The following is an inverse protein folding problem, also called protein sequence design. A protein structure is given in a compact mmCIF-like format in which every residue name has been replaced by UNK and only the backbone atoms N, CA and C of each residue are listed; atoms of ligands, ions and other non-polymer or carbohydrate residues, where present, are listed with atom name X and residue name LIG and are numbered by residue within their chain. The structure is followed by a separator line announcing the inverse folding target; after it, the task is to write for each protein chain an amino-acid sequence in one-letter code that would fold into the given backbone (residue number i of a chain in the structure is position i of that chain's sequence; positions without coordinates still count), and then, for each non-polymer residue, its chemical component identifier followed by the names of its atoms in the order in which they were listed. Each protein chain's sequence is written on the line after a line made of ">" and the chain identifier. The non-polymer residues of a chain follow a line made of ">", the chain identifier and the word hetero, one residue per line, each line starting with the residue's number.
data_IF_085602569635
#
_entry.id   IF_085602569635
#
_cell.length_a   1.000
_cell.length_b   1.000
_cell.length_c   1.000
_cell.angle_alpha   90.00
_cell.angle_beta   90.00
_cell.angle_gamma   90.00
#
_symmetry.space_group_name_H-M   'P 1'
#
loop_
_entity.id
_entity.type
_entity.pdbx_description
1 polymer ?
#
# COMPACT_ATOMS: atom_id res chain seq x y z
N UNK A 1 3.82 28.37 -5.72
CA UNK A 1 3.20 27.37 -5.00
C UNK A 1 3.37 26.03 -4.65
N UNK A 2 3.40 25.62 -3.11
CA UNK A 2 3.89 24.51 -2.37
C UNK A 2 3.02 23.59 -2.55
N UNK A 3 3.52 22.96 -3.78
CA UNK A 3 2.78 21.32 -3.97
C UNK A 3 2.39 20.42 -2.66
N UNK A 4 1.57 20.97 -1.73
CA UNK A 4 1.30 20.08 -0.65
C UNK A 4 0.62 18.62 -1.00
N UNK A 5 1.13 17.64 -2.37
CA UNK A 5 0.81 16.11 -2.05
C UNK A 5 0.91 15.63 -0.62
N UNK A 6 -0.52 15.52 -0.10
CA UNK A 6 -0.41 14.75 1.00
C UNK A 6 -2.21 14.05 1.02
N UNK A 7 -2.78 13.25 0.10
CA UNK A 7 -3.34 12.49 -0.33
C UNK A 7 -4.13 12.09 -1.57
N UNK A 8 -3.29 10.63 -1.50
CA UNK A 8 -4.08 9.11 -1.64
C UNK A 8 -2.91 8.00 -1.82
N UNK A 9 -2.01 8.33 -1.39
CA UNK A 9 -1.15 7.02 -1.02
C UNK A 9 -0.96 7.30 0.88
N UNK A 10 -1.89 6.44 1.30
CA UNK A 10 -1.11 6.66 3.11
C UNK A 10 0.30 6.59 2.82
N UNK A 11 0.95 7.62 2.14
CA UNK A 11 2.53 7.55 2.82
C UNK A 11 2.74 8.59 4.26
N UNK A 12 2.68 6.98 5.66
CA UNK A 12 2.85 7.40 6.56
C UNK A 12 4.24 8.36 6.96
N UNK A 13 4.03 9.44 6.61
CA UNK A 13 5.07 10.42 7.18
C UNK A 13 4.75 11.05 9.05
N UNK A 14 5.51 9.96 9.01
CA UNK A 14 5.24 10.25 11.31
C UNK A 14 6.49 11.09 11.31
N UNK A 15 6.47 12.20 11.75
CA UNK A 15 7.53 12.84 12.36
C UNK A 15 7.57 12.73 13.64
N UNK A 16 8.94 12.30 14.16
CA UNK A 16 9.10 11.99 15.03
C UNK A 16 8.57 12.30 16.63
N UNK A 17 7.98 11.69 17.21
CA UNK A 17 7.61 11.61 18.61
C UNK A 17 8.73 10.34 19.36
N UNK A 18 9.80 11.06 19.79
CA UNK A 18 10.69 10.71 21.29
C UNK A 18 10.00 9.95 22.09
N UNK A 19 10.19 8.43 22.70
CA UNK A 19 10.55 8.46 24.00
C UNK A 19 9.45 7.43 24.24
N UNK A 20 8.73 6.55 23.54
CA UNK A 20 8.55 4.94 23.87
C UNK A 20 9.04 3.56 23.73
N UNK A 21 9.58 3.28 24.64
CA UNK A 21 10.07 2.00 24.87
C UNK A 21 10.11 1.09 23.49
N UNK A 22 10.83 0.67 22.82
CA UNK A 22 10.88 -0.35 21.80
C UNK A 22 10.14 -1.43 21.96
N UNK A 23 8.98 -1.31 21.51
CA UNK A 23 7.76 -2.47 21.64
C UNK A 23 8.48 -3.35 20.54
N UNK A 24 8.36 -4.82 20.61
CA UNK A 24 9.07 -5.51 19.96
C UNK A 24 7.82 -5.82 18.89
N UNK A 25 8.25 -6.08 17.49
CA UNK A 25 7.75 -6.08 16.26
C UNK A 25 6.82 -7.07 15.88
N UNK A 26 5.91 -7.04 15.84
CA UNK A 26 5.00 -8.39 15.87
C UNK A 26 5.67 -9.76 15.17
N UNK A 27 5.29 -10.66 15.59
CA UNK A 27 5.91 -11.73 14.59
C UNK A 27 4.93 -11.59 13.35
N UNK A 28 6.10 -11.13 12.24
CA UNK A 28 5.53 -11.71 10.49
C UNK A 28 6.27 -12.55 9.84
N UNK A 29 5.61 -12.93 9.00
CA UNK A 29 6.11 -13.61 7.84
C UNK A 29 6.50 -12.50 6.45
N UNK A 30 7.46 -13.01 5.85
CA UNK A 30 7.52 -12.60 4.20
C UNK A 30 7.01 -13.61 3.29
N UNK A 31 6.53 -13.12 2.66
CA UNK A 31 5.58 -14.21 1.70
C UNK A 31 6.33 -14.23 0.48
N UNK A 32 6.71 -15.52 0.11
CA UNK A 32 6.79 -15.95 -0.69
C UNK A 32 6.08 -17.08 -1.88
N UNK A 33 5.21 -17.28 -1.32
CA UNK A 33 4.27 -18.24 -2.05
C UNK A 33 3.06 -17.15 -3.06
N UNK A 34 2.83 -17.64 -4.65
CA UNK A 34 2.41 -16.23 -5.20
C UNK A 34 1.03 -16.40 -4.60
N UNK A 35 0.41 -17.85 -4.37
CA UNK A 35 -1.36 -18.26 -4.34
C UNK A 35 -1.43 -17.61 -2.39
N UNK A 36 -0.43 -17.31 -2.12
CA UNK A 36 -0.71 -16.32 -0.73
C UNK A 36 -0.72 -14.62 -0.71
N UNK A 37 -0.30 -14.37 -2.04
CA UNK A 37 0.26 -13.04 -2.31
C UNK A 37 -1.10 -12.14 -3.19
N UNK A 38 -0.73 -11.19 -2.23
CA UNK A 38 -2.00 -9.89 -2.35
C UNK A 38 -1.62 -9.10 -3.68
N UNK A 39 -0.41 -9.75 -4.33
CA UNK A 39 0.29 -8.97 -5.66
C UNK A 39 -0.35 -8.44 -6.83
N UNK A 40 -1.46 -10.01 -7.14
CA UNK A 40 -2.31 -9.75 -8.09
C UNK A 40 -3.37 -8.68 -8.12
N UNK A 41 -3.70 -8.64 -6.79
CA UNK A 41 -5.12 -7.48 -6.96
C UNK A 41 -4.55 -6.34 -6.47
N UNK A 42 -3.13 -5.94 -6.37
CA UNK A 42 -2.17 -4.50 -6.46
C UNK A 42 -2.03 -4.17 -7.81
N UNK A 43 -1.39 -5.20 -8.80
CA UNK A 43 -1.27 -4.47 -9.76
C UNK A 43 -3.01 -4.92 -11.16
N UNK A 44 -4.10 -5.44 -10.63
CA UNK A 44 -5.05 -5.29 -11.14
C UNK A 44 -6.01 -3.65 -10.57
N UNK A 45 -5.43 -3.87 -9.47
CA UNK A 45 -6.18 -1.80 -8.99
C UNK A 45 -5.04 -1.27 -9.67
N UNK A 46 -3.95 -0.94 -9.98
CA UNK A 46 -3.39 -0.36 -10.42
C UNK A 46 -4.01 0.03 -12.08
N UNK A 47 -4.27 -1.13 -13.00
CA UNK A 47 -4.67 -1.54 -14.17
C UNK A 47 -6.28 -1.17 -14.04
N UNK A 48 -6.96 -0.43 -13.06
CA UNK A 48 -8.27 -0.12 -13.69
C UNK A 48 -7.69 1.05 -13.32
N UNK A 49 -7.26 2.06 -12.51
CA UNK A 49 -6.82 3.21 -12.37
C UNK A 49 -5.84 3.75 -13.54
N UNK A 50 -5.16 3.22 -13.92
CA UNK A 50 -4.53 3.70 -15.48
C UNK A 50 -5.23 3.97 -16.41
N UNK A 51 -6.61 3.02 -16.25
CA UNK A 51 -7.65 3.19 -17.20
C UNK A 51 -8.36 4.17 -17.04
N UNK A 52 -8.41 4.97 -15.96
CA UNK A 52 -9.34 5.64 -14.81
C UNK A 52 -10.81 5.16 -14.54
N UNK A 53 -10.43 3.92 -14.40
CA UNK A 53 -11.81 3.22 -13.78
C UNK A 53 -11.98 3.03 -12.76
N UNK A 54 -12.31 4.20 -11.89
CA UNK A 54 -12.30 4.28 -10.42
C UNK A 54 -13.24 3.47 -10.02
N UNK A 55 -14.33 2.67 -10.46
CA UNK A 55 -15.36 2.06 -9.95
C UNK A 55 -14.87 0.76 -9.65
N UNK A 56 -14.39 0.11 -11.00
CA UNK A 56 -13.92 -1.42 -10.85
C UNK A 56 -12.48 -1.04 -9.88
N UNK A 57 -11.19 -0.04 -9.91
CA UNK A 57 -10.75 0.15 -8.49
C UNK A 57 -10.81 -0.22 -7.65
N UNK A 58 -12.51 0.75 -7.38
CA UNK A 58 -13.18 0.56 -6.02
C UNK A 58 -13.56 -0.82 -5.44
N UNK A 59 -14.01 -1.46 -6.06
CA UNK A 59 -14.38 -2.97 -5.71
C UNK A 59 -13.30 -3.78 -5.67
N UNK A 60 -12.69 -3.62 -5.57
CA UNK A 60 -11.38 -4.01 -4.72
C UNK A 60 -10.83 -3.69 -3.22
N UNK A 61 -11.69 -2.72 -2.95
CA UNK A 61 -11.38 -2.24 -1.53
C UNK A 61 -12.19 -2.79 -0.35
N UNK A 62 -11.94 -3.48 0.79
CA UNK A 62 -12.96 -3.70 1.87
C UNK A 62 -14.26 -2.71 2.26
N UNK A 63 -13.60 -0.87 1.61
CA UNK A 63 -14.72 0.08 1.65
C UNK A 63 -14.74 1.10 0.18
N UNK A 64 -15.72 0.10 -0.75
CA UNK A 64 -15.99 0.30 -1.76
C UNK A 64 -16.59 1.62 -2.17
N UNK A 65 -17.49 2.05 -1.95
CA UNK A 65 -17.63 3.46 -1.64
C UNK A 65 -16.96 4.65 -1.54
N UNK A 66 -16.31 4.50 -0.41
CA UNK A 66 -15.51 5.51 0.59
C UNK A 66 -14.25 5.55 -0.51
N UNK A 67 -13.82 4.67 -1.07
CA UNK A 67 -12.30 4.44 -1.93
C UNK A 67 -12.76 5.08 -3.70
N UNK A 68 -14.11 4.49 -3.96
CA UNK A 68 -14.64 5.29 -4.88
C UNK A 68 -14.74 7.41 -5.05
N UNK A 69 -15.12 7.41 -3.73
CA UNK A 69 -15.36 8.60 -3.38
C UNK A 69 -13.37 9.59 -3.20
N UNK A 70 -12.51 9.12 -2.44
CA UNK A 70 -11.68 9.46 -2.46
C UNK A 70 -10.80 9.12 -3.49
N UNK A 71 -10.78 8.39 -4.76
CA UNK A 71 -10.60 8.47 -5.96
C UNK A 71 -11.20 9.47 -6.97
N UNK A 72 -12.45 9.67 -7.01
CA UNK A 72 -12.72 10.45 -7.64
C UNK A 72 -12.61 12.00 -6.94
N UNK A 73 -12.29 12.39 -5.90
CA UNK A 73 -11.99 13.98 -5.10
C UNK A 73 -10.34 13.55 -6.02
N UNK A 74 -9.33 13.07 -6.03
CA UNK A 74 -7.98 12.92 -6.24
C UNK A 74 -8.10 13.28 -7.62
N UNK A 75 -9.12 12.68 -8.37
CA UNK A 75 -9.29 12.48 -10.26
C UNK A 75 -9.56 14.70 -10.70
N UNK A 76 -10.43 14.93 -9.30
CA UNK A 76 -11.51 16.03 -9.44
C UNK A 76 -9.88 17.14 -9.45
N UNK A 77 -9.05 16.94 -8.17
CA UNK A 77 -8.15 17.75 -7.91
C UNK A 77 -7.03 17.63 -9.06
N UNK A 78 -6.77 16.91 -9.87
CA UNK A 78 -4.99 16.64 -10.67
C UNK A 78 -6.00 16.43 -12.14
N UNK A 79 -6.52 16.43 -12.42
CA UNK A 79 -7.61 15.98 -13.76
C UNK A 79 -7.51 14.61 -14.15
N UNK A 80 -8.39 14.45 -15.41
CA UNK A 80 -8.61 12.81 -15.78
C UNK A 80 -7.17 12.23 -16.21
N UNK A 81 -6.19 13.22 -17.43
CA UNK A 81 -5.52 12.63 -18.15
C UNK A 81 -4.05 12.52 -17.14
N UNK A 82 -3.98 13.56 -16.16
CA UNK A 82 -2.89 13.32 -15.30
C UNK A 82 -3.33 12.40 -13.76
N UNK A 83 -4.50 12.09 -13.58
CA UNK A 83 -5.11 10.91 -12.96
C UNK A 83 -4.08 9.94 -13.36
N UNK A 84 -4.31 9.16 -14.44
CA UNK A 84 -4.47 7.93 -15.35
C UNK A 84 -2.77 8.05 -15.56
N UNK A 85 -2.03 9.18 -15.90
CA UNK A 85 -0.44 9.27 -16.13
C UNK A 85 0.42 8.90 -15.02
N UNK A 86 -0.44 9.29 -13.79
CA UNK A 86 0.34 8.68 -12.60
C UNK A 86 0.32 7.70 -11.93
N UNK A 87 -1.07 6.70 -12.19
CA UNK A 87 -1.16 5.34 -12.21
C UNK A 87 -0.41 4.32 -12.84
N UNK A 88 -0.74 4.95 -14.29
CA UNK A 88 0.01 4.42 -15.34
C UNK A 88 2.13 4.21 -14.65
N UNK A 89 2.68 5.14 -14.25
CA UNK A 89 3.62 5.38 -14.27
C UNK A 89 3.74 4.30 -12.91
N UNK A 90 2.88 4.61 -11.54
CA UNK A 90 2.93 3.62 -10.53
C UNK A 90 2.87 2.22 -10.83
N UNK A 91 2.18 1.70 -11.74
CA UNK A 91 2.44 -0.04 -12.54
C UNK A 91 3.98 -0.14 -12.61
N UNK A 92 4.63 0.69 -13.21
CA UNK A 92 5.91 0.32 -13.22
C UNK A 92 6.60 -0.14 -12.64
N UNK A 93 6.29 0.09 -11.42
CA UNK A 93 7.50 -0.01 -10.20
C UNK A 93 6.89 -1.42 -9.54
N UNK A 94 8.43 -2.33 -8.99
CA UNK A 94 8.62 -3.89 -8.64
C UNK A 94 8.04 -3.26 -7.26
N UNK A 95 7.39 -4.58 -6.89
CA UNK A 95 6.89 -5.10 -5.54
C UNK A 95 8.50 -5.41 -4.83
N UNK A 96 8.86 -4.80 -3.46
CA UNK A 96 10.47 -5.54 -3.04
C UNK A 96 10.05 -6.41 -2.15
N UNK A 97 8.99 -5.99 -1.46
CA UNK A 97 8.49 -7.05 -0.02
C UNK A 97 7.40 -7.49 -0.21
N UNK A 98 6.94 -8.49 0.34
CA UNK A 98 5.45 -8.71 0.89
C UNK A 98 5.31 -9.24 2.39
N UNK A 99 4.61 -8.55 3.57
CA UNK A 99 4.81 -9.07 4.75
C UNK A 99 3.21 -9.88 5.21
N UNK A 100 3.33 -10.84 5.84
CA UNK A 100 1.93 -11.18 6.44
C UNK A 100 2.01 -11.26 7.46
N UNK A 101 0.61 -10.71 8.33
CA UNK A 101 0.55 -10.54 9.81
C UNK A 101 -0.84 -11.55 9.44
N UNK A 102 -1.29 -12.53 9.96
CA UNK A 102 -2.36 -13.35 9.80
C UNK A 102 -2.99 -12.95 8.60
N UNK A 103 -4.22 -12.34 8.20
CA UNK A 103 -4.92 -12.71 7.07
C UNK A 103 -4.60 -11.17 6.29
N UNK A 104 -3.79 -10.55 6.87
CA UNK A 104 -3.21 -9.18 6.76
C UNK A 104 -1.79 -9.51 5.43
N UNK A 105 -1.74 -8.31 4.90
CA UNK A 105 -0.75 -8.44 3.90
C UNK A 105 -0.28 -7.03 3.87
N UNK A 106 0.79 -6.65 3.42
CA UNK A 106 1.84 -5.42 3.90
C UNK A 106 3.01 -5.39 2.17
N UNK A 107 2.29 -5.22 1.06
CA UNK A 107 3.00 -4.50 -0.39
C UNK A 107 3.92 -3.26 -0.35
N UNK A 108 4.72 -3.39 -0.14
CA UNK A 108 6.36 -2.64 -0.51
C UNK A 108 6.48 -2.30 -1.77
N UNK A 109 6.16 -1.47 -2.26
CA UNK A 109 6.94 -1.05 -3.65
C UNK A 109 8.17 -0.09 -3.71
N UNK A 110 9.01 -0.51 -4.77
CA UNK A 110 10.33 0.18 -5.00
C UNK A 110 9.72 1.76 -5.86
N UNK A 111 9.46 2.46 -4.85
CA UNK A 111 9.62 4.12 -5.81
C UNK A 111 10.66 4.69 -6.01
N UNK A 112 11.77 4.36 -6.39
CA UNK A 112 13.29 5.05 -6.77
C UNK A 112 13.90 5.76 -5.52
N UNK A 113 13.45 6.40 -4.95
CA UNK A 113 13.80 7.88 -3.82
C UNK A 113 13.14 7.00 -2.86
N UNK A 114 12.01 6.17 -2.59
CA UNK A 114 11.35 5.79 -1.00
C UNK A 114 10.49 4.18 -1.43
N UNK A 115 9.93 4.15 -0.47
CA UNK A 115 9.18 2.47 -0.75
C UNK A 115 7.89 3.29 -0.25
N UNK A 116 6.81 2.92 -1.63
CA UNK A 116 5.22 2.83 -0.92
C UNK A 116 4.93 1.77 -0.68
N UNK A 117 3.60 1.98 0.07
CA UNK A 117 2.69 0.95 0.35
C UNK A 117 2.04 0.47 0.52
N UNK A 118 1.19 -0.57 0.51
CA UNK A 118 -0.07 -1.02 0.54
C UNK A 118 -0.74 -1.81 1.65
N UNK A 119 -1.81 -1.45 2.08
CA UNK A 119 -2.15 -3.10 2.95
C UNK A 119 -3.61 -3.51 1.90
N UNK A 120 -3.44 -5.26 2.88
CA UNK A 120 -4.35 -5.61 1.53
C UNK A 120 -4.75 -6.69 3.17
N UNK A 121 -6.27 -7.14 2.63
CA UNK A 121 -6.74 -8.10 3.64
C UNK A 121 -7.78 -9.28 2.94
N UNK A 122 -7.38 -10.45 3.52
CA UNK A 122 -8.23 -11.79 2.98
C UNK A 122 -9.28 -11.32 3.49
N UNK A 123 -10.27 -11.52 1.82
CA UNK A 123 -11.57 -11.47 1.69
C UNK A 123 -11.90 -13.64 1.01
N UNK A 124 -12.30 -14.27 1.40
CA UNK A 124 -12.47 -15.35 0.81
C UNK A 124 -11.90 -15.96 -0.03
N UNK A 125 -11.23 -15.73 -1.22
CA UNK A 125 -10.71 -16.65 -2.16
C UNK A 125 -9.58 -15.33 -2.44
N UNK A 126 -9.98 -14.38 -2.14
CA UNK A 126 -8.91 -13.33 -2.51
C UNK A 126 -8.60 -12.45 -1.54
N UNK A 127 -7.85 -11.14 -1.94
CA UNK A 127 -7.00 -9.80 -1.31
C UNK A 127 -8.36 -8.66 -1.63
N UNK A 128 -8.18 -7.75 -0.31
CA UNK A 128 -9.08 -6.54 -0.73
C UNK A 128 -7.83 -5.57 0.30
N UNK A 129 -7.81 -4.16 -0.55
CA UNK A 129 -7.34 -3.21 0.03
C UNK A 129 -7.84 -2.71 0.96
N UNK A 130 -7.32 -2.92 2.00
CA UNK A 130 -7.83 -2.58 3.55
C UNK A 130 -7.95 -0.74 4.13
N UNK A 131 -9.12 -0.69 3.69
CA UNK A 131 -9.44 0.87 3.87
C UNK A 131 -10.13 1.26 4.89
N UNK A 132 -10.57 0.00 5.63
CA UNK A 132 -10.98 0.25 7.19
C UNK A 132 -9.55 0.10 8.25
N UNK A 133 -9.82 1.15 9.09
CA UNK A 133 -8.80 0.75 10.48
C UNK A 133 -8.80 -0.42 11.03
N UNK A 134 -7.57 -0.87 11.65
CA UNK A 134 -7.78 -2.46 12.63
C UNK A 134 -6.47 -1.70 13.21
N UNK A 135 -6.37 -2.83 14.06
CA UNK A 135 -5.02 -3.04 15.31
C UNK A 135 -3.82 -3.57 14.36
N UNK A 136 -4.17 -4.37 13.66
CA UNK A 136 -3.32 -5.42 12.89
C UNK A 136 -2.65 -4.74 11.48
N UNK A 137 -3.70 -3.78 11.17
CA UNK A 137 -3.08 -2.75 10.60
C UNK A 137 -2.09 -1.81 10.84
N UNK A 138 -2.28 -1.39 11.86
CA UNK A 138 -1.39 -0.46 12.74
C UNK A 138 -0.23 -1.38 12.87
N UNK A 139 -0.29 -2.75 13.16
CA UNK A 139 0.98 -3.31 13.34
C UNK A 139 2.19 -3.47 12.30
N UNK A 140 1.41 -3.93 11.00
CA UNK A 140 1.72 -3.81 9.66
C UNK A 140 2.59 -2.40 9.59
N UNK A 141 1.61 -1.00 10.15
CA UNK A 141 2.55 0.28 10.33
C UNK A 141 3.16 0.49 10.75
N UNK A 142 3.43 -0.77 11.94
CA UNK A 142 4.83 -0.60 12.58
C UNK A 142 5.82 -1.22 11.87
N UNK A 143 5.56 -2.19 11.31
CA UNK A 143 6.38 -3.10 10.01
C UNK A 143 7.37 -2.18 9.11
N UNK A 144 6.14 -1.51 8.75
CA UNK A 144 6.84 -0.56 7.27
C UNK A 144 8.05 0.56 8.35
N UNK A 145 7.36 1.42 9.11
CA UNK A 145 8.19 2.43 9.51
C UNK A 145 9.72 1.66 10.23
N UNK A 146 9.69 0.33 10.68
CA UNK A 146 10.90 -0.30 10.82
C UNK A 146 11.68 -0.79 9.60
N UNK A 147 11.31 -0.80 8.57
CA UNK A 147 11.25 -1.24 7.17
C UNK A 147 12.35 -0.09 6.94
N UNK A 148 11.31 1.32 6.67
CA UNK A 148 11.73 2.42 6.51
C UNK A 148 13.39 2.91 7.12
N UNK A 149 13.26 2.77 8.73
CA UNK A 149 14.00 3.00 9.66
C UNK A 149 15.86 1.82 9.61
N UNK A 150 15.39 0.87 8.38
CA UNK A 150 16.62 0.03 8.08
C UNK A 150 16.77 -1.06 9.34
N UNK A 151 15.87 -1.13 10.24
CA UNK A 151 15.81 -2.14 11.72
C UNK A 151 15.19 -3.40 11.03
N UNK A 152 14.73 -3.27 10.44
CA UNK A 152 14.27 -5.01 9.18
C UNK A 152 15.05 -4.70 8.19
N UNK A 153 16.04 -6.03 7.93
CA UNK A 153 17.15 -6.25 7.18
C UNK A 153 16.55 -6.26 5.62
N UNK A 154 16.84 -5.79 4.82
CA UNK A 154 16.12 -6.26 3.14
C UNK A 154 16.02 -7.57 2.79
N UNK A 155 15.15 -8.29 2.42
CA UNK A 155 15.49 -9.63 2.16
C UNK A 155 16.54 -9.99 1.29
N UNK A 156 17.99 -10.24 1.53
CA UNK A 156 19.07 -10.56 0.89
C UNK A 156 18.60 -11.11 -1.00
N UNK A 157 18.23 -10.16 -1.71
CA UNK A 157 18.30 -10.76 -2.83
C UNK A 157 19.51 -10.94 -3.23
N UNK A 158 19.32 -12.15 -3.69
CA UNK A 158 20.44 -13.12 -4.22
C UNK A 158 21.55 -12.09 -5.51
N UNK A 159 22.44 -12.01 -5.64
CA UNK A 159 23.48 -10.80 -6.87
C UNK A 159 23.13 -11.46 -8.26
#
# INVERSE_FOLDING_TARGET
>A
MKFGVSALIIVAVLAGCAGAPSRELPAYREVRDPAESAQPTAELLLQHLAAGDIDAAAALSNAPERRAQVLRDYRASVGEAEFRRIFAEYAKHRVVREIALGERRLLMWDLDSQVGAQYFVRAASRFLLDDVPSAERTELRRVLLAYRQGRIKPSAGKD
#
